data_IF_836093988400
#
_entry.id   IF_836093988400
#
_cell.length_a   1.000
_cell.length_b   1.000
_cell.length_c   1.000
_cell.angle_alpha   90.00
_cell.angle_beta   90.00
_cell.angle_gamma   90.00
#
_symmetry.space_group_name_H-M   'P 1'
#
loop_
_entity.id
_entity.type
_entity.pdbx_description
1 polymer ?
#
# COMPACT_ATOMS: atom_id res chain seq x y z
N UNK A 1 24.36 0.86 -8.23
CA UNK A 1 23.40 -0.07 -8.95
C UNK A 1 22.41 0.37 -8.60
N UNK A 2 21.51 0.48 -9.45
CA UNK A 2 20.25 1.27 -9.43
C UNK A 2 19.02 0.94 -8.23
N UNK A 3 17.99 1.49 -8.23
CA UNK A 3 16.96 0.69 -7.54
C UNK A 3 16.54 -0.33 -7.95
N UNK A 4 16.08 -0.25 -9.39
CA UNK A 4 15.71 -1.44 -9.78
C UNK A 4 16.44 -2.94 -9.42
N UNK A 5 17.92 -2.86 -9.79
CA UNK A 5 18.66 -3.99 -9.66
C UNK A 5 18.16 -4.32 -8.16
N UNK A 6 18.48 -3.38 -7.30
CA UNK A 6 18.87 -3.64 -5.55
C UNK A 6 17.36 -4.20 -4.92
N UNK A 7 16.21 -3.84 -5.90
CA UNK A 7 14.99 -4.02 -5.19
C UNK A 7 14.76 -5.66 -6.27
N UNK A 8 15.46 -6.12 -7.09
CA UNK A 8 15.11 -7.34 -8.24
C UNK A 8 16.45 -8.05 -8.21
N UNK A 9 16.89 -7.76 -7.18
CA UNK A 9 18.67 -8.89 -7.14
C UNK A 9 18.75 -9.76 -7.08
N UNK A 10 17.68 -10.43 -6.58
CA UNK A 10 16.85 -11.94 -6.13
C UNK A 10 16.04 -12.82 -7.53
N UNK A 11 15.72 -11.86 -8.32
CA UNK A 11 15.03 -12.20 -9.57
C UNK A 11 15.71 -13.41 -10.43
N UNK A 12 14.51 -14.74 -10.34
CA UNK A 12 15.30 -15.81 -11.31
C UNK A 12 13.53 -15.95 -11.56
N UNK A 13 13.91 -15.92 -13.41
CA UNK A 13 12.88 -16.07 -14.10
C UNK A 13 13.24 -17.47 -14.71
N UNK A 14 14.50 -17.99 -14.60
CA UNK A 14 14.88 -18.85 -15.23
C UNK A 14 15.52 -18.61 -16.53
N UNK A 15 15.86 -17.70 -16.93
CA UNK A 15 16.68 -17.20 -17.75
C UNK A 15 17.11 -15.61 -17.65
N UNK A 16 18.72 -15.70 -17.30
CA UNK A 16 19.32 -14.46 -17.07
C UNK A 16 18.91 -13.20 -17.87
N UNK A 17 18.14 -13.60 -19.52
CA UNK A 17 17.77 -12.40 -20.37
C UNK A 17 16.13 -12.16 -19.67
N UNK A 18 15.28 -12.86 -19.16
CA UNK A 18 14.24 -12.41 -18.78
C UNK A 18 14.78 -11.62 -17.19
N UNK A 19 15.54 -11.60 -16.55
CA UNK A 19 16.09 -11.51 -15.18
C UNK A 19 16.12 -10.00 -16.12
N UNK A 20 17.52 -9.50 -16.44
CA UNK A 20 17.63 -7.92 -17.05
C UNK A 20 16.69 -7.80 -17.30
N UNK A 21 15.57 -8.01 -18.17
CA UNK A 21 14.57 -7.57 -18.90
C UNK A 21 13.60 -6.58 -18.13
N UNK A 22 13.18 -7.65 -16.92
CA UNK A 22 12.67 -7.44 -15.56
C UNK A 22 12.81 -6.56 -15.17
N UNK A 23 14.32 -6.23 -14.17
CA UNK A 23 15.11 -4.73 -13.79
C UNK A 23 14.91 -3.40 -14.67
N UNK A 24 15.14 -3.46 -16.10
CA UNK A 24 15.23 -2.27 -17.17
C UNK A 24 13.94 -2.35 -17.31
N UNK A 25 12.76 -2.75 -16.99
CA UNK A 25 11.56 -2.55 -17.45
C UNK A 25 10.92 -2.40 -16.23
N UNK A 26 11.28 -2.25 -14.91
CA UNK A 26 10.85 -1.68 -13.95
C UNK A 26 11.67 -0.42 -14.03
N UNK A 27 13.10 -0.11 -14.09
CA UNK A 27 13.52 0.83 -14.30
C UNK A 27 12.74 2.16 -15.01
N UNK A 28 12.48 1.39 -16.31
CA UNK A 28 12.19 2.61 -17.45
C UNK A 28 10.72 3.19 -17.39
N UNK A 29 9.42 2.13 -16.67
CA UNK A 29 8.23 2.39 -15.62
C UNK A 29 8.27 3.29 -14.76
N UNK A 30 9.65 3.29 -13.83
CA UNK A 30 9.80 3.97 -12.56
C UNK A 30 10.55 5.22 -12.97
N UNK A 31 11.31 5.57 -14.12
CA UNK A 31 11.20 6.73 -14.26
C UNK A 31 10.07 7.85 -14.92
N UNK A 32 9.09 7.30 -15.41
CA UNK A 32 7.85 7.54 -16.28
C UNK A 32 6.57 6.61 -15.86
N UNK A 33 6.52 6.69 -14.21
CA UNK A 33 5.28 6.21 -14.12
C UNK A 33 3.94 6.17 -14.94
N UNK A 34 3.58 7.51 -14.99
CA UNK A 34 2.60 7.39 -15.87
C UNK A 34 2.11 7.51 -17.43
N UNK A 35 3.88 7.15 -17.84
CA UNK A 35 3.64 7.05 -18.88
C UNK A 35 3.00 5.57 -19.69
N UNK A 36 2.62 5.44 -20.98
CA UNK A 36 1.96 4.19 -21.63
C UNK A 36 3.57 3.18 -21.58
N UNK A 37 3.72 1.55 -21.74
CA UNK A 37 4.87 1.11 -22.33
C UNK A 37 5.98 1.61 -22.90
N UNK A 38 4.65 2.06 -24.09
CA UNK A 38 5.76 2.17 -25.60
C UNK A 38 6.42 3.95 -24.99
N UNK A 39 6.10 4.70 -24.38
CA UNK A 39 6.08 6.40 -24.10
C UNK A 39 7.60 6.01 -22.83
N UNK A 40 7.33 4.75 -21.85
CA UNK A 40 8.39 4.35 -21.18
C UNK A 40 9.67 3.73 -21.72
N UNK A 41 9.63 3.05 -22.84
CA UNK A 41 10.57 3.10 -23.46
C UNK A 41 11.14 3.71 -24.51
N UNK A 42 13.05 3.44 -24.54
CA UNK A 42 13.84 4.24 -25.07
C UNK A 42 13.14 4.40 -26.86
N UNK A 43 12.58 3.12 -27.12
CA UNK A 43 12.67 2.89 -29.05
C UNK A 43 12.35 1.72 -29.26
N UNK A 44 11.45 1.49 -30.32
CA UNK A 44 10.78 0.37 -30.47
C UNK A 44 11.62 -1.26 -30.62
N UNK A 45 12.65 -1.23 -30.34
CA UNK A 45 13.16 -2.86 -30.20
C UNK A 45 12.95 -2.73 -28.58
N UNK A 46 13.15 -1.97 -27.51
CA UNK A 46 13.00 -2.21 -26.45
C UNK A 46 11.21 -2.25 -26.24
N UNK A 47 10.81 -1.43 -26.77
CA UNK A 47 9.19 -1.74 -26.80
C UNK A 47 8.57 -3.18 -27.07
N UNK A 48 8.65 -3.45 -28.07
CA UNK A 48 8.80 -4.62 -28.81
C UNK A 48 9.26 -5.89 -27.51
N UNK A 49 10.51 -6.14 -26.63
CA UNK A 49 10.66 -6.67 -25.61
C UNK A 49 10.00 -6.54 -24.67
N UNK A 50 9.80 -5.69 -24.22
CA UNK A 50 8.58 -4.96 -23.01
C UNK A 50 7.55 -6.35 -22.95
N UNK A 51 6.76 -6.03 -24.38
CA UNK A 51 5.38 -6.79 -24.73
C UNK A 51 5.74 -8.35 -24.75
N UNK A 52 7.23 -8.69 -25.45
CA UNK A 52 7.40 -9.78 -25.41
C UNK A 52 7.80 -10.57 -23.83
N UNK A 53 8.52 -9.67 -22.96
CA UNK A 53 8.21 -9.84 -21.56
C UNK A 53 6.75 -10.38 -21.26
N UNK A 54 5.92 -9.57 -21.34
CA UNK A 54 4.58 -9.97 -20.88
C UNK A 54 3.87 -11.08 -21.04
N UNK A 55 4.37 -11.47 -22.29
CA UNK A 55 3.82 -12.66 -23.05
C UNK A 55 4.32 -13.57 -22.56
N UNK A 56 5.73 -13.53 -22.06
CA UNK A 56 6.39 -15.06 -21.85
C UNK A 56 5.69 -15.80 -20.70
N UNK A 57 5.54 -17.34 -21.13
CA UNK A 57 4.92 -18.19 -20.02
C UNK A 57 5.67 -18.21 -18.87
N UNK A 58 7.08 -18.23 -18.58
CA UNK A 58 7.84 -18.10 -17.41
C UNK A 58 8.30 -17.18 -17.02
N UNK A 59 6.84 -15.85 -17.03
CA UNK A 59 6.79 -14.66 -16.36
C UNK A 59 5.20 -14.79 -15.68
N UNK A 60 5.57 -14.76 -14.79
CA UNK A 60 4.29 -14.42 -13.76
C UNK A 60 3.97 -13.20 -12.75
N UNK A 61 3.07 -12.89 -12.16
CA UNK A 61 3.06 -12.32 -11.30
C UNK A 61 3.52 -12.06 -10.14
N UNK A 62 3.15 -13.98 -9.75
CA UNK A 62 4.10 -14.69 -9.07
C UNK A 62 5.69 -14.09 -8.41
N UNK A 63 6.42 -14.80 -9.78
CA UNK A 63 7.36 -14.56 -10.19
C UNK A 63 8.17 -13.22 -9.79
N UNK A 64 7.50 -12.12 -10.80
CA UNK A 64 7.90 -10.87 -10.60
C UNK A 64 7.99 -10.71 -8.49
N UNK A 65 6.60 -10.73 -8.25
CA UNK A 65 7.00 -10.13 -7.01
C UNK A 65 7.71 -11.26 -5.68
N UNK A 66 7.91 -12.41 -6.52
CA UNK A 66 9.03 -13.05 -5.20
C UNK A 66 10.01 -12.51 -4.67
N UNK A 67 10.79 -11.46 -5.75
CA UNK A 67 12.08 -10.98 -5.51
C UNK A 67 11.93 -9.63 -4.99
N UNK A 68 10.40 -9.18 -4.87
CA UNK A 68 10.58 -7.93 -4.78
C UNK A 68 9.73 -8.37 -2.59
N UNK A 69 9.20 -9.42 -2.68
CA UNK A 69 8.82 -10.45 -1.48
C UNK A 69 10.25 -10.32 -0.63
N UNK A 70 11.00 -10.61 -0.82
CA UNK A 70 12.41 -11.50 -0.49
C UNK A 70 13.23 -9.91 0.12
N UNK A 71 13.13 -8.78 -0.99
CA UNK A 71 13.53 -7.64 -0.34
C UNK A 71 12.97 -6.92 0.62
N UNK A 72 11.55 -6.95 1.01
CA UNK A 72 10.52 -6.34 1.73
C UNK A 72 10.77 -7.54 3.50
N UNK A 73 10.97 -8.63 2.50
CA UNK A 73 11.28 -9.08 3.71
C UNK A 73 12.43 -9.22 4.78
N UNK A 74 13.37 -8.73 4.12
CA UNK A 74 14.87 -8.23 4.44
C UNK A 74 14.58 -6.96 5.40
N UNK A 75 14.17 -6.12 4.80
CA UNK A 75 13.49 -4.02 5.50
C UNK A 75 12.91 -5.09 6.78
N UNK A 76 11.67 -6.02 6.86
CA UNK A 76 10.87 -6.56 8.15
C UNK A 76 12.05 -7.03 9.25
N UNK A 77 13.13 -7.11 8.85
CA UNK A 77 13.70 -8.04 9.97
C UNK A 77 14.74 -6.64 10.50
N UNK A 78 14.85 -5.64 9.92
CA UNK A 78 15.39 -4.44 11.02
C UNK A 78 13.83 -3.61 11.62
N UNK A 79 12.70 -4.10 12.04
CA UNK A 79 12.11 -3.76 12.70
C UNK A 79 11.18 -4.50 13.69
N UNK A 80 11.33 -4.18 14.79
CA UNK A 80 10.31 -4.89 15.92
C UNK A 80 9.17 -5.13 15.64
N UNK A 81 8.39 -4.62 14.74
CA UNK A 81 6.61 -4.18 14.55
C UNK A 81 6.83 -4.04 13.09
N UNK A 82 5.84 -4.55 12.79
CA UNK A 82 5.56 -4.11 10.94
C UNK A 82 3.71 -4.48 11.15
N UNK A 83 3.22 -3.87 10.21
CA UNK A 83 1.47 -3.32 10.19
C UNK A 83 1.44 -3.55 8.80
N UNK A 84 0.97 -4.99 8.78
CA UNK A 84 0.05 -5.47 7.39
C UNK A 84 -0.96 -5.01 7.08
N UNK A 85 -0.95 -4.24 6.68
CA UNK A 85 -2.41 -3.23 5.94
C UNK A 85 -2.93 -4.43 4.80
N UNK A 86 -4.39 -4.32 4.56
CA UNK A 86 -4.73 -5.40 3.47
C UNK A 86 -6.45 -4.26 3.34
N UNK A 87 -6.76 -4.10 2.14
CA UNK A 87 -7.47 -3.28 1.36
C UNK A 87 -7.73 -4.02 0.03
N UNK A 88 -9.15 -3.72 -0.21
CA UNK A 88 -9.49 -4.00 -1.55
C UNK A 88 -9.92 -2.83 -2.57
N UNK A 89 -9.47 -3.02 -3.61
CA UNK A 89 -9.58 -1.82 -4.88
C UNK A 89 -10.00 -2.72 -5.94
N UNK A 90 -10.79 -1.63 -6.43
CA UNK A 90 -11.82 -1.83 -8.17
C UNK A 90 -10.29 -1.29 -9.00
N UNK A 91 -10.19 -1.82 -10.10
CA UNK A 91 -9.29 -1.50 -11.22
C UNK A 91 -10.29 -1.15 -12.43
N UNK A 92 -10.62 -0.39 -12.58
CA UNK A 92 -11.50 -0.36 -13.73
C UNK A 92 -11.00 -0.26 -15.55
N UNK A 93 -10.83 -1.25 -15.84
CA UNK A 93 -10.77 -1.28 -16.98
C UNK A 93 -12.16 -1.22 -18.51
N UNK A 94 -12.78 -0.15 -18.22
CA UNK A 94 -14.81 -0.44 -18.67
C UNK A 94 -13.82 0.12 -20.23
N UNK A 95 -14.60 -0.37 -21.30
CA UNK A 95 -14.39 0.18 -22.47
C UNK A 95 -12.99 -0.41 -23.37
N UNK A 96 -12.13 -1.36 -23.00
CA UNK A 96 -11.33 -1.86 -23.40
C UNK A 96 -11.21 -3.37 -23.37
N UNK A 97 -11.00 -3.48 -24.78
CA UNK A 97 -11.00 -5.34 -25.32
C UNK A 97 -9.87 -6.36 -24.61
N UNK A 98 -10.23 -6.20 -23.89
CA UNK A 98 -9.13 -6.97 -23.26
C UNK A 98 -9.89 -8.51 -22.49
N UNK A 99 -9.34 -9.51 -22.69
CA UNK A 99 -10.16 -10.64 -21.59
C UNK A 99 -9.71 -10.87 -21.07
N UNK A 100 -10.64 -11.43 -19.85
CA UNK A 100 -10.70 -12.36 -18.47
C UNK A 100 -11.14 -10.99 -17.70
N UNK A 101 -11.74 -10.32 -18.05
CA UNK A 101 -12.35 -8.90 -17.48
C UNK A 101 -13.82 -9.51 -16.96
N UNK A 102 -14.12 -9.16 -15.05
CA UNK A 102 -16.00 -9.51 -14.99
C UNK A 102 -16.10 -8.19 -14.32
N UNK A 103 -17.44 -8.03 -14.08
CA UNK A 103 -18.42 -6.59 -13.44
C UNK A 103 -17.60 -6.49 -12.61
N UNK A 104 -17.45 -5.22 -12.12
CA UNK A 104 -17.13 -4.36 -11.09
C UNK A 104 -18.47 -4.31 -10.26
N UNK A 105 -18.20 -3.46 -8.96
CA UNK A 105 -19.08 -2.84 -7.77
C UNK A 105 -20.66 -2.67 -8.58
N UNK A 106 -20.23 -1.55 -9.96
CA UNK A 106 -21.13 -1.37 -11.06
C UNK A 106 -21.38 -1.43 -11.81
N UNK A 107 -22.18 -2.58 -11.75
CA UNK A 107 -22.04 -4.15 -12.69
C UNK A 107 -22.52 -4.05 -14.29
N UNK A 108 -22.37 -2.27 -14.82
CA UNK A 108 -22.05 -1.85 -16.31
C UNK A 108 -20.67 -2.09 -16.49
N UNK A 109 -19.52 -2.33 -15.57
CA UNK A 109 -18.29 -1.58 -15.62
C UNK A 109 -17.74 -2.98 -15.72
N UNK A 110 -16.32 -3.08 -16.13
CA UNK A 110 -15.46 -4.24 -16.82
C UNK A 110 -14.00 -4.05 -15.63
N UNK A 111 -13.80 -4.96 -15.05
CA UNK A 111 -12.24 -4.65 -14.49
C UNK A 111 -11.75 -5.89 -13.37
N UNK A 112 -10.97 -5.64 -12.68
CA UNK A 112 -10.31 -6.62 -11.87
C UNK A 112 -10.74 -5.99 -10.31
N UNK A 113 -10.44 -6.89 -9.21
CA UNK A 113 -10.47 -6.52 -7.84
C UNK A 113 -8.71 -6.61 -7.40
N UNK A 114 -8.27 -5.83 -6.88
CA UNK A 114 -6.84 -6.12 -6.51
C UNK A 114 -6.54 -6.03 -5.13
N UNK A 115 -6.24 -7.00 -4.04
CA UNK A 115 -6.43 -7.35 -2.86
C UNK A 115 -4.67 -7.04 -2.19
N UNK A 116 -3.79 -6.32 -2.21
CA UNK A 116 -2.38 -6.32 -1.68
C UNK A 116 -2.44 -6.42 -0.39
N UNK A 117 -1.37 -7.00 0.20
CA UNK A 117 -0.93 -6.96 1.82
C UNK A 117 0.27 -5.59 1.60
N UNK A 118 0.10 -4.42 1.62
CA UNK A 118 1.27 -3.59 2.04
C UNK A 118 1.59 -3.60 3.21
N UNK A 119 3.18 -3.35 3.75
CA UNK A 119 3.42 -3.14 4.88
C UNK A 119 4.21 -2.18 4.96
N UNK A 120 4.10 -1.72 6.38
CA UNK A 120 4.62 -0.71 6.88
C UNK A 120 5.12 -0.32 8.14
N UNK A 121 6.04 0.70 8.63
CA UNK A 121 6.18 0.57 10.16
C UNK A 121 4.97 1.09 10.85
N UNK A 122 4.96 1.12 12.08
CA UNK A 122 3.99 2.10 12.92
C UNK A 122 3.86 3.33 12.91
N UNK A 123 5.85 3.97 12.79
CA UNK A 123 5.95 5.44 11.63
C UNK A 123 5.25 5.80 10.73
N UNK A 124 4.67 4.63 9.96
CA UNK A 124 4.13 4.64 8.59
C UNK A 124 5.13 4.69 7.23
N UNK A 125 6.37 4.20 7.51
CA UNK A 125 7.59 3.77 6.35
C UNK A 125 6.94 2.97 5.57
N UNK A 126 6.66 2.80 4.15
CA UNK A 126 6.20 1.07 3.68
C UNK A 126 7.79 0.61 3.09
N UNK A 127 7.22 -0.79 3.62
CA UNK A 127 8.39 -2.34 3.45
C UNK A 127 8.16 -2.32 2.45
N UNK A 128 7.48 -2.64 2.23
CA UNK A 128 6.91 -3.31 0.32
C UNK A 128 5.72 -3.64 0.12
N UNK A 129 5.30 -4.52 -0.88
CA UNK A 129 4.13 -5.83 -0.73
C UNK A 129 4.59 -7.14 -0.50
N UNK A 130 3.53 -7.32 0.18
CA UNK A 130 4.50 -8.98 0.36
C UNK A 130 3.11 -9.83 -0.21
N UNK A 131 2.24 -9.72 -0.50
CA UNK A 131 1.12 -10.68 -1.09
C UNK A 131 -0.04 -9.44 -2.06
N UNK A 132 -0.59 -10.48 -3.16
CA UNK A 132 -1.10 -9.13 -3.82
C UNK A 132 -2.19 -10.40 -4.42
N UNK A 133 -3.37 -10.32 -4.35
CA UNK A 133 -4.34 -11.06 -5.63
C UNK A 133 -4.99 -10.46 -5.76
N UNK A 134 -5.44 -10.99 -7.69
CA UNK A 134 -5.88 -9.78 -8.90
C UNK A 134 -7.09 -11.06 -8.66
N UNK A 135 -8.15 -10.63 -9.48
CA UNK A 135 -9.37 -11.69 -9.34
C UNK A 135 -10.35 -10.81 -10.33
N UNK A 136 -11.41 -11.20 -11.36
CA UNK A 136 -12.17 -10.75 -12.00
C UNK A 136 -13.71 -11.29 -11.41
N UNK A 137 -14.71 -10.80 -11.26
CA UNK A 137 -16.14 -11.44 -10.77
C UNK A 137 -16.48 -12.05 -11.88
N UNK A 138 -17.34 -13.36 -11.46
CA UNK A 138 -18.29 -13.68 -12.58
C UNK A 138 -19.63 -13.37 -12.94
N UNK A 139 -19.57 -13.16 -14.02
CA UNK A 139 -21.01 -12.70 -14.53
C UNK A 139 -22.57 -13.34 -13.61
N UNK A 140 -23.10 -12.40 -13.12
CA UNK A 140 -24.44 -13.06 -12.24
C UNK A 140 -25.12 -14.18 -13.68
N UNK A 141 -25.84 -15.04 -13.33
CA UNK A 141 -27.02 -16.10 -14.16
C UNK A 141 -27.99 -15.85 -13.51
N UNK A 142 -29.05 -14.91 -13.90
CA UNK A 142 -30.28 -15.01 -13.69
C UNK A 142 -30.48 -14.13 -12.46
N UNK A 143 -31.18 -14.38 -11.63
CA UNK A 143 -31.20 -14.22 -9.96
C UNK A 143 -30.67 -14.90 -9.44
N UNK A 144 -29.90 -16.15 -9.63
CA UNK A 144 -28.74 -17.13 -8.97
C UNK A 144 -28.15 -15.72 -8.38
N UNK A 145 -27.50 -16.50 -7.03
CA UNK A 145 -26.41 -15.75 -5.91
C UNK A 145 -25.05 -16.17 -7.05
N UNK A 146 -24.25 -14.48 -7.13
CA UNK A 146 -22.96 -15.06 -8.04
C UNK A 146 -22.37 -16.03 -7.77
N UNK A 147 -21.43 -16.73 -9.05
CA UNK A 147 -21.02 -18.12 -8.65
C UNK A 147 -18.90 -17.35 -8.31
N UNK A 148 -18.35 -18.04 -8.50
CA UNK A 148 -17.11 -18.28 -8.24
C UNK A 148 -17.00 -18.08 -6.65
N UNK A 149 -15.79 -17.44 -5.89
CA UNK A 149 -14.78 -17.82 -4.83
C UNK A 149 -15.45 -16.68 -4.10
N UNK A 150 -15.67 -16.89 -2.91
CA UNK A 150 -16.36 -15.30 -1.99
C UNK A 150 -15.37 -14.97 -1.65
N UNK A 151 -15.16 -13.51 -1.95
CA UNK A 151 -14.25 -12.53 -1.44
C UNK A 151 -13.64 -12.22 -0.15
N UNK A 152 -14.87 -12.82 0.47
CA UNK A 152 -14.03 -12.77 2.14
C UNK A 152 -12.92 -13.93 2.23
N UNK A 153 -13.14 -15.03 1.40
CA UNK A 153 -11.55 -15.69 1.48
C UNK A 153 -10.47 -15.13 1.33
N UNK A 154 -10.06 -14.21 0.42
CA UNK A 154 -9.06 -13.47 0.37
C UNK A 154 -8.44 -12.83 1.93
N UNK A 155 -9.29 -12.05 2.25
CA UNK A 155 -9.30 -11.42 3.69
C UNK A 155 -8.44 -12.82 4.75
N UNK A 156 -8.99 -13.99 4.57
CA UNK A 156 -8.35 -15.10 5.72
C UNK A 156 -6.96 -15.57 4.50
N UNK A 157 -6.98 -15.68 3.30
CA UNK A 157 -5.99 -16.21 2.99
C UNK A 157 -4.79 -15.28 3.40
N UNK A 158 -4.97 -13.89 2.85
CA UNK A 158 -4.19 -13.15 3.78
C UNK A 158 -3.69 -13.12 4.88
N UNK A 159 -4.47 -13.51 5.93
CA UNK A 159 -4.25 -13.07 7.14
C UNK A 159 -3.00 -15.10 7.57
N UNK A 160 -3.30 -15.93 6.80
CA UNK A 160 -2.89 -17.03 6.73
C UNK A 160 -1.32 -16.31 6.30
N UNK A 161 -1.15 -15.82 5.20
CA UNK A 161 0.32 -15.57 4.64
C UNK A 161 0.63 -14.76 5.68
N UNK A 162 0.38 -13.55 6.14
CA UNK A 162 0.75 -13.47 7.39
C UNK A 162 1.22 -13.36 8.27
N UNK A 163 0.39 -14.50 8.74
CA UNK A 163 0.87 -15.78 9.99
C UNK A 163 2.31 -16.60 9.68
N UNK A 164 2.15 -16.93 8.38
CA UNK A 164 3.01 -17.99 7.97
C UNK A 164 4.31 -16.96 7.85
N UNK A 165 4.43 -16.00 7.68
CA UNK A 165 5.62 -15.07 7.76
C UNK A 165 6.16 -14.59 8.86
N UNK A 166 5.09 -14.47 10.04
CA UNK A 166 5.32 -14.53 10.86
C UNK A 166 6.15 -15.48 12.13
N UNK A 167 6.13 -16.58 11.47
CA UNK A 167 6.62 -17.84 12.11
C UNK A 167 7.84 -17.97 11.60
N UNK A 168 8.16 -17.27 10.43
CA UNK A 168 9.49 -17.55 9.93
C UNK A 168 10.16 -16.16 10.03
N UNK A 169 9.68 -15.16 10.82
CA UNK A 169 10.84 -14.32 11.33
C UNK A 169 9.94 -13.73 12.77
N UNK A 170 10.43 -14.57 14.04
CA UNK A 170 9.85 -14.66 15.32
C UNK A 170 10.41 -13.18 16.32
N UNK A 171 11.08 -12.61 15.54
CA UNK A 171 12.23 -11.36 16.05
C UNK A 171 11.31 -9.97 15.62
N UNK A 172 10.31 -10.28 15.20
CA UNK A 172 9.46 -9.16 14.20
C UNK A 172 7.74 -9.40 14.51
N UNK A 173 6.92 -8.82 15.22
CA UNK A 173 5.93 -8.40 15.23
C UNK A 173 4.98 -8.38 14.60
N UNK A 174 4.21 -9.15 13.67
CA UNK A 174 2.93 -8.74 12.53
C UNK A 174 1.89 -8.33 12.88
N UNK A 175 1.19 -7.57 12.28
CA UNK A 175 -0.06 -7.04 12.91
C UNK A 175 -0.81 -6.66 11.72
N UNK A 176 -1.92 -7.97 11.09
CA UNK A 176 -2.76 -7.61 9.99
C UNK A 176 -3.82 -6.48 10.12
N UNK A 177 -3.99 -5.13 9.79
CA UNK A 177 -4.72 -4.53 9.62
C UNK A 177 -5.50 -4.25 8.66
N UNK A 178 -7.03 -4.22 8.83
CA UNK A 178 -8.60 -4.38 7.94
C UNK A 178 -9.61 -3.73 8.24
N UNK A 179 -9.94 -3.06 7.06
CA UNK A 179 -11.19 -2.34 7.28
C UNK A 179 -12.14 -2.91 8.09
N UNK A 180 -13.80 -2.75 7.49
CA UNK A 180 -15.11 -3.36 8.05
C UNK A 180 -14.97 -4.56 7.61
N UNK A 181 -14.58 -4.73 5.97
CA UNK A 181 -14.52 -5.96 5.16
C UNK A 181 -14.21 -6.59 5.62
N UNK A 182 -12.68 -6.94 6.47
CA UNK A 182 -12.27 -8.05 7.75
C UNK A 182 -12.94 -8.05 8.75
N UNK A 183 -13.92 -7.63 9.26
CA UNK A 183 -14.59 -7.84 10.32
C UNK A 183 -15.33 -9.61 10.04
N UNK A 184 -14.91 -10.44 9.78
CA UNK A 184 -15.33 -11.86 9.22
C UNK A 184 -14.77 -12.64 10.39
N UNK A 185 -15.64 -13.97 10.88
CA UNK A 185 -15.62 -14.00 12.22
C UNK A 185 -14.67 -15.20 11.43
N UNK A 186 -14.47 -15.62 10.15
CA UNK A 186 -13.45 -17.30 9.63
C UNK A 186 -12.03 -16.41 9.99
N UNK A 187 -11.51 -14.99 9.63
CA UNK A 187 -10.23 -14.78 10.11
C UNK A 187 -9.81 -14.39 11.52
N UNK A 188 -11.13 -14.50 12.61
CA UNK A 188 -10.48 -14.52 14.06
C UNK A 188 -10.37 -15.43 14.26
N UNK A 189 -11.37 -16.92 13.92
CA UNK A 189 -10.88 -18.31 13.88
C UNK A 189 -9.65 -18.92 13.62
N UNK A 190 -9.23 -18.68 12.28
CA UNK A 190 -8.19 -18.85 11.86
C UNK A 190 -6.70 -18.03 12.36
N UNK A 191 -7.15 -17.17 13.39
CA UNK A 191 -6.33 -16.36 13.98
C UNK A 191 -6.14 -16.97 15.10
N UNK A 192 -6.99 -17.52 15.88
CA UNK A 192 -6.62 -18.73 16.99
C UNK A 192 -6.15 -20.16 16.76
N UNK A 193 -6.78 -20.83 15.57
CA UNK A 193 -5.95 -21.87 15.06
C UNK A 193 -4.53 -22.10 14.66
N UNK A 194 -3.71 -20.60 13.99
CA UNK A 194 -2.88 -20.31 13.89
C UNK A 194 -2.26 -19.93 15.24
N UNK A 195 -2.49 -20.16 16.25
CA UNK A 195 -1.88 -19.81 17.72
C UNK A 195 -1.40 -18.10 18.25
N UNK A 196 -2.32 -17.50 16.79
CA UNK A 196 -2.21 -15.98 17.12
C UNK A 196 -0.43 -15.76 16.89
N UNK A 197 -0.20 -16.54 15.52
CA UNK A 197 1.48 -16.20 15.23
C UNK A 197 1.50 -14.54 14.78
N UNK A 198 0.83 -14.31 13.91
CA UNK A 198 0.32 -12.79 13.79
C UNK A 198 -1.08 -12.08 14.61
N UNK A 199 -0.59 -11.38 14.84
CA UNK A 199 -1.92 -10.16 15.66
C UNK A 199 -2.53 -9.74 14.51
N UNK A 200 -3.79 -9.09 14.90
CA UNK A 200 -4.78 -8.49 14.08
C UNK A 200 -5.60 -7.47 14.82
N UNK A 201 -5.42 -6.23 13.67
CA UNK A 201 -6.67 -5.49 14.12
C UNK A 201 -7.70 -4.61 13.20
N UNK A 202 -8.92 -5.53 13.26
CA UNK A 202 -9.86 -5.02 12.15
C UNK A 202 -10.69 -3.91 12.98
N UNK A 203 -11.66 -3.42 11.64
CA UNK A 203 -12.47 -2.48 12.18
C UNK A 203 -13.83 -2.65 12.28
N UNK A 204 -14.48 -2.87 13.43
CA UNK A 204 -15.25 -3.79 13.72
C UNK A 204 -16.72 -3.28 13.33
N UNK A 205 -17.39 -4.16 12.76
CA UNK A 205 -18.68 -3.65 11.91
C UNK A 205 -19.78 -4.49 12.63
N UNK A 206 -19.80 -5.53 13.02
CA UNK A 206 -20.98 -6.19 13.52
C UNK A 206 -21.34 -6.13 14.71
N UNK A 207 -22.26 -5.50 15.44
CA UNK A 207 -22.32 -5.63 16.93
C UNK A 207 -22.68 -6.96 17.26
N UNK A 208 -22.16 -7.96 17.56
CA UNK A 208 -21.94 -9.33 17.70
C UNK A 208 -22.73 -9.57 19.22
N UNK A 209 -23.87 -10.51 19.34
CA UNK A 209 -24.48 -11.24 20.51
C UNK A 209 -22.97 -11.72 20.99
N UNK A 210 -23.45 -11.59 22.54
CA UNK A 210 -21.91 -12.11 23.56
C UNK A 210 -22.84 -13.82 24.25
N UNK A 211 -21.64 -14.60 24.67
CA UNK A 211 -22.23 -15.75 25.13
C UNK A 211 -23.42 -15.39 26.28
N UNK A 212 -22.82 -14.92 27.25
CA UNK A 212 -24.19 -14.06 28.40
C UNK A 212 -25.32 -13.40 27.91
N UNK A 213 -25.53 -13.46 26.62
CA UNK A 213 -26.82 -12.58 26.41
C UNK A 213 -25.80 -10.44 25.91
N UNK A 214 -26.78 -10.28 25.38
CA UNK A 214 -26.39 -8.76 25.56
C UNK A 214 -25.41 -8.74 23.65
N UNK A 215 -25.32 -7.18 23.83
CA UNK A 215 -23.93 -7.12 22.42
C UNK A 215 -22.81 -6.48 22.72
N UNK A 216 -22.04 -6.81 21.63
CA UNK A 216 -20.35 -6.59 21.71
C UNK A 216 -20.15 -4.90 22.29
N UNK A 217 -21.08 -4.07 21.45
CA UNK A 217 -20.49 -2.49 21.89
C UNK A 217 -21.62 -2.05 22.60
N UNK A 218 -22.62 -2.79 23.38
CA UNK A 218 -23.19 -2.13 24.51
C UNK A 218 -22.94 -2.44 25.69
N UNK A 219 -22.04 -3.57 25.72
CA UNK A 219 -20.91 -4.10 26.67
C UNK A 219 -20.01 -3.41 27.10
N UNK A 220 -19.50 -3.15 25.46
CA UNK A 220 -17.57 -2.16 26.16
C UNK A 220 -18.31 -0.94 26.30
N UNK A 221 -19.74 0.02 25.82
CA UNK A 221 -19.72 1.48 26.38
C UNK A 221 -20.53 1.01 27.85
N UNK A 222 -21.02 -0.08 28.46
CA UNK A 222 -21.40 0.03 29.74
C UNK A 222 -20.10 0.54 30.43
N UNK A 223 -18.61 -0.24 29.99
CA UNK A 223 -17.52 -0.20 31.01
C UNK A 223 -17.20 1.40 30.74
N UNK A 224 -16.18 1.75 32.15
CA UNK A 224 -15.67 2.78 32.56
C UNK A 224 -15.05 3.39 31.54
N UNK A 225 -14.97 4.73 31.18
CA UNK A 225 -13.56 5.59 29.87
C UNK A 225 -12.62 4.78 30.58
N UNK A 226 -11.82 4.66 29.75
CA UNK A 226 -10.11 4.41 30.37
C UNK A 226 -9.51 5.19 29.92
N UNK A 227 -9.81 6.95 29.35
CA UNK A 227 -8.95 7.59 28.93
C UNK A 227 -9.33 8.89 27.60
N UNK A 228 -8.51 9.37 27.34
CA UNK A 228 -8.82 10.53 25.89
C UNK A 228 -7.86 10.56 25.20
N UNK A 229 -7.77 10.46 23.91
CA UNK A 229 -7.02 10.45 23.14
C UNK A 229 -7.20 11.62 21.87
N UNK A 230 -5.77 12.10 21.41
CA UNK A 230 -5.88 13.15 20.51
C UNK A 230 -5.00 13.18 18.94
N UNK A 231 -5.94 13.62 18.30
CA UNK A 231 -5.18 13.68 16.94
C UNK A 231 -5.71 14.81 15.80
N UNK A 232 -4.33 15.30 15.16
CA UNK A 232 -4.71 16.41 13.68
C UNK A 232 -5.89 15.07 12.83
N UNK A 233 -6.81 15.56 12.26
CA UNK A 233 -7.54 15.14 11.12
C UNK A 233 -7.30 15.85 10.03
N UNK A 234 -6.58 15.79 8.83
CA UNK A 234 -6.65 16.21 7.62
C UNK A 234 -7.66 16.71 7.45
N UNK A 235 -7.65 17.82 6.28
CA UNK A 235 -8.44 18.52 4.93
C UNK A 235 -8.88 17.46 4.61
N UNK A 236 -10.12 16.80 4.19
CA UNK A 236 -10.32 16.25 2.79
C UNK A 236 -11.73 16.96 2.61
N UNK A 237 -12.14 16.22 1.21
CA UNK A 237 -13.18 15.84 0.01
C UNK A 237 -13.94 16.78 1.42
N UNK A 238 -14.74 17.92 1.08
CA UNK A 238 -16.18 18.37 1.91
C UNK A 238 -15.58 18.75 3.45
N UNK A 239 -14.45 18.76 4.11
CA UNK A 239 -14.16 18.28 5.30
C UNK A 239 -12.88 19.18 5.51
N UNK A 240 -13.01 20.06 6.78
CA UNK A 240 -11.53 20.67 7.35
C UNK A 240 -11.17 20.47 7.89
N UNK A 241 -9.63 20.17 8.22
CA UNK A 241 -8.87 20.15 9.01
C UNK A 241 -9.38 20.24 10.65
N UNK A 242 -9.31 19.62 11.73
CA UNK A 242 -9.72 19.68 12.65
C UNK A 242 -8.82 19.24 14.01
N UNK A 243 -8.22 19.65 14.88
CA UNK A 243 -8.17 18.48 16.16
C UNK A 243 -9.68 17.74 16.61
N UNK A 244 -9.62 16.22 17.10
CA UNK A 244 -10.12 15.53 17.36
C UNK A 244 -9.94 14.42 18.79
N UNK A 245 -10.90 14.77 19.47
CA UNK A 245 -10.53 14.29 20.98
C UNK A 245 -11.77 12.97 21.05
N UNK A 246 -10.93 12.06 21.24
CA UNK A 246 -11.54 10.67 21.11
C UNK A 246 -11.90 10.12 23.08
N UNK A 247 -13.19 9.75 23.86
CA UNK A 247 -13.03 8.94 24.72
C UNK A 247 -12.82 7.79 24.28
N UNK A 248 -12.10 6.65 25.26
CA UNK A 248 -11.38 5.35 24.44
C UNK A 248 -12.51 4.40 25.82
N UNK A 249 -12.92 3.19 25.38
CA UNK A 249 -13.03 2.12 26.12
C UNK A 249 -12.64 1.05 25.62
N UNK A 250 -12.55 0.20 26.69
CA UNK A 250 -11.91 -1.27 26.09
C UNK A 250 -12.26 -2.29 27.01
N UNK A 251 -12.77 -3.25 26.74
CA UNK A 251 -12.98 -4.58 27.44
C UNK A 251 -12.90 -5.87 26.36
N UNK A 252 -12.39 -6.84 27.12
CA UNK A 252 -12.07 -8.20 26.47
C UNK A 252 -13.08 -9.11 27.19
N UNK A 253 -13.82 -9.22 26.16
CA UNK A 253 -15.12 -10.34 25.76
C UNK A 253 -14.86 -11.82 24.92
N UNK A 254 -15.81 -12.76 25.30
CA UNK A 254 -15.21 -13.77 24.53
C UNK A 254 -17.14 -13.71 23.30
N UNK A 255 -16.06 -14.26 21.82
CA UNK A 255 -17.48 -14.26 21.05
C UNK A 255 -17.32 -15.38 20.68
N UNK A 256 -18.91 -16.01 20.24
CA UNK A 256 -18.81 -17.40 19.72
C UNK A 256 -18.50 -17.63 18.61
N UNK A 257 -17.76 -19.03 18.81
CA UNK A 257 -16.94 -19.41 17.06
C UNK A 257 -18.19 -20.07 16.01
N UNK A 258 -19.72 -20.26 16.50
CA UNK A 258 -20.03 -20.97 16.06
C UNK A 258 -20.08 -22.17 15.61
N UNK A 259 -18.83 -22.81 16.01
CA UNK A 259 -18.69 -24.57 16.35
C UNK A 259 -18.55 -24.81 17.74
N UNK A 260 -18.85 -24.05 18.79
CA UNK A 260 -19.79 -24.69 20.04
C UNK A 260 -18.54 -24.45 20.90
N UNK A 261 -17.29 -23.20 20.23
CA UNK A 261 -15.96 -22.68 21.12
C UNK A 261 -16.18 -20.87 21.10
N UNK A 262 -14.86 -20.78 21.61
CA UNK A 262 -15.71 -19.03 22.49
C UNK A 262 -14.03 -18.33 21.87
N UNK A 263 -13.99 -17.45 20.91
CA UNK A 263 -13.01 -16.43 20.52
C UNK A 263 -12.55 -15.73 21.47
N UNK A 264 -11.70 -15.45 22.23
CA UNK A 264 -11.17 -14.13 23.27
C UNK A 264 -10.65 -13.37 22.55
N UNK A 265 -11.57 -11.75 22.42
CA UNK A 265 -11.00 -10.60 21.87
C UNK A 265 -10.93 -9.42 23.07
N UNK A 266 -10.37 -8.87 22.25
CA UNK A 266 -10.29 -7.29 23.47
C UNK A 266 -11.08 -6.31 21.65
N UNK A 267 -12.12 -5.88 22.36
CA UNK A 267 -12.94 -4.92 21.95
C UNK A 267 -12.69 -3.39 22.22
N UNK A 268 -11.98 -2.43 21.27
CA UNK A 268 -12.10 -0.74 21.67
C UNK A 268 -12.68 0.10 21.14
N UNK A 269 -13.59 0.71 21.63
CA UNK A 269 -14.06 1.89 21.08
C UNK A 269 -13.55 3.56 21.77
N UNK A 270 -13.18 3.96 20.56
CA UNK A 270 -13.03 5.46 20.69
C UNK A 270 -14.40 6.40 19.87
N UNK A 271 -14.84 7.07 20.98
CA UNK A 271 -15.55 8.06 20.04
C UNK A 271 -15.30 9.40 20.24
N UNK A 272 -15.50 10.16 19.51
CA UNK A 272 -15.19 11.76 19.11
C UNK A 272 -16.28 11.99 20.38
N UNK A 273 -15.74 12.87 21.33
CA UNK A 273 -16.40 14.08 22.06
C UNK A 273 -15.97 15.53 21.93
N UNK A 274 -17.41 16.00 21.98
CA UNK A 274 -17.20 17.37 21.15
C UNK A 274 -17.45 17.70 19.87
N UNK A 275 -17.96 17.42 19.21
CA UNK A 275 -17.58 17.22 17.37
C UNK A 275 -18.32 18.33 17.01
N UNK A 276 -17.69 19.18 16.22
CA UNK A 276 -18.61 20.58 15.81
C UNK A 276 -19.65 20.37 14.94
N UNK A 277 -20.71 20.99 15.61
CA UNK A 277 -22.13 21.46 14.93
C UNK A 277 -21.98 20.88 13.84
N UNK A 278 -22.89 19.92 12.94
CA UNK A 278 -23.14 19.05 12.16
C UNK A 278 -22.08 18.25 11.15
N UNK A 279 -20.93 18.29 12.08
CA UNK A 279 -20.23 16.99 11.42
C UNK A 279 -20.10 15.73 12.31
N UNK A 280 -20.38 14.62 11.98
CA UNK A 280 -20.81 13.35 11.76
C UNK A 280 -19.30 13.00 12.90
N UNK A 281 -19.38 12.59 14.17
CA UNK A 281 -18.48 12.05 15.12
C UNK A 281 -17.80 10.97 14.49
N UNK A 282 -16.25 11.43 14.92
CA UNK A 282 -15.25 10.27 14.37
C UNK A 282 -15.41 8.68 15.63
N UNK A 283 -15.67 7.92 15.10
CA UNK A 283 -15.99 6.76 16.01
C UNK A 283 -15.13 5.60 15.41
N UNK A 284 -14.26 5.16 16.02
CA UNK A 284 -13.83 3.92 15.70
C UNK A 284 -14.17 2.64 16.65
N UNK A 285 -15.00 1.62 15.95
CA UNK A 285 -14.48 0.56 16.41
C UNK A 285 -14.18 -1.03 16.54
N UNK A 286 -13.29 -1.46 16.89
CA UNK A 286 -11.91 -1.89 16.62
C UNK A 286 -11.96 -3.51 17.38
N UNK A 287 -11.08 -4.63 16.93
CA UNK A 287 -11.44 -6.13 17.87
C UNK A 287 -9.97 -6.27 16.91
N UNK A 288 -9.48 -6.64 18.52
CA UNK A 288 -7.80 -7.63 18.62
C UNK A 288 -8.10 -8.52 19.09
N UNK A 289 -6.70 -9.63 18.95
CA UNK A 289 -6.44 -10.36 19.75
C UNK A 289 -5.16 -10.08 20.56
N UNK A 290 -5.16 -8.65 21.08
CA UNK A 290 -4.15 -8.23 21.75
C UNK A 290 -5.06 -7.83 22.78
N UNK A 291 -4.17 -7.92 23.77
CA UNK A 291 -4.05 -7.47 25.60
C UNK A 291 -4.37 -5.97 25.56
N UNK A 292 -5.34 -5.18 25.63
CA UNK A 292 -4.87 -3.82 25.56
C UNK A 292 -5.61 -3.34 27.64
N UNK A 293 -5.07 -3.09 27.78
CA UNK A 293 -5.33 -2.67 29.87
C UNK A 293 -4.91 -1.21 29.96
N UNK A 294 -4.22 -1.07 29.35
CA UNK A 294 -3.75 1.04 29.64
C UNK A 294 -4.20 1.83 28.32
N UNK A 295 -4.28 3.02 28.64
CA UNK A 295 -4.56 4.07 27.93
C UNK A 295 -3.37 4.50 26.91
N UNK A 296 -2.27 3.92 27.20
CA UNK A 296 -1.26 3.59 25.90
C UNK A 296 -1.32 2.78 24.78
N UNK A 297 -1.70 1.68 25.83
CA UNK A 297 -2.03 0.61 24.95
C UNK A 297 -2.97 0.39 24.32
N UNK A 298 -3.96 1.53 24.54
CA UNK A 298 -5.00 1.64 23.21
C UNK A 298 -4.65 2.70 22.62
N UNK A 299 -4.08 3.69 22.74
CA UNK A 299 -3.34 4.64 22.06
C UNK A 299 -2.74 4.49 20.87
N UNK A 300 -1.48 3.25 21.19
CA UNK A 300 -1.14 2.61 19.96
C UNK A 300 -1.80 1.56 19.40
N UNK A 301 -2.60 1.07 19.66
CA UNK A 301 -3.70 0.30 18.75
C UNK A 301 -4.10 1.33 17.76
N UNK A 302 -4.82 2.60 18.38
CA UNK A 302 -5.35 3.58 17.68
C UNK A 302 -4.77 4.22 16.30
N UNK A 303 -3.36 4.51 16.59
CA UNK A 303 -2.13 4.97 16.30
C UNK A 303 -2.22 4.10 14.89
N UNK A 304 -1.59 2.92 15.05
CA UNK A 304 -1.98 1.41 14.11
C UNK A 304 -2.89 1.67 13.11
N UNK A 305 -4.08 1.69 13.60
CA UNK A 305 -5.50 1.01 12.95
C UNK A 305 -5.22 2.92 12.00
N UNK A 306 -4.95 3.99 12.55
CA UNK A 306 -4.64 5.31 11.49
C UNK A 306 -3.76 4.95 10.33
N UNK A 307 -2.81 4.04 10.56
CA UNK A 307 -1.87 3.88 9.70
C UNK A 307 -2.46 2.97 8.30
N UNK A 308 -3.90 2.32 8.69
CA UNK A 308 -4.53 2.07 7.56
C UNK A 308 -4.61 3.05 6.34
N UNK A 309 -4.90 3.75 6.53
CA UNK A 309 -4.51 4.97 4.94
C UNK A 309 -3.57 4.90 4.34
N UNK A 310 -1.98 4.50 5.26
CA UNK A 310 -1.46 3.99 3.57
C UNK A 310 -1.82 3.21 2.95
N UNK A 311 -2.57 2.32 2.63
CA UNK A 311 -2.85 1.62 1.71
C UNK A 311 -3.89 2.32 0.65
N UNK A 312 -4.58 3.56 1.11
CA UNK A 312 -5.44 4.13 0.23
C UNK A 312 -4.42 5.15 -0.87
N UNK A 313 -3.00 5.70 -0.08
CA UNK A 313 -1.94 6.41 -0.39
C UNK A 313 -1.43 5.36 -1.72
N UNK A 314 -1.08 4.03 -1.31
CA UNK A 314 -0.35 3.29 -2.48
C UNK A 314 -1.21 2.97 -3.80
N UNK A 315 -2.64 2.60 -3.24
CA UNK A 315 -3.97 2.61 -3.99
C UNK A 315 -3.92 3.75 -5.06
N UNK A 316 -3.74 5.08 -4.43
CA UNK A 316 -3.84 6.70 -5.28
C UNK A 316 -2.11 6.41 -6.14
N UNK A 317 -1.78 6.32 -5.76
CA UNK A 317 -0.16 6.32 -6.48
C UNK A 317 -0.39 4.78 -7.71
N UNK A 318 -0.71 4.32 -7.56
CA UNK A 318 -1.05 3.11 -8.58
C UNK A 318 -2.18 3.33 -9.50
N UNK A 319 -2.93 3.78 -8.57
CA UNK A 319 -4.02 4.25 -10.27
C UNK A 319 -4.13 5.87 -10.75
N UNK A 320 -3.58 6.47 -10.15
CA UNK A 320 -3.21 8.39 -10.50
C UNK A 320 -1.67 8.29 -11.02
N UNK A 321 -0.70 7.67 -10.03
CA UNK A 321 0.61 7.95 -10.46
C UNK A 321 0.86 6.94 -11.58
N UNK A 322 0.76 5.95 -11.55
CA UNK A 322 1.09 4.84 -12.44
C UNK A 322 -0.04 4.66 -13.33
N UNK A 323 -1.31 4.82 -13.50
CA UNK A 323 -2.18 5.02 -14.58
C UNK A 323 -2.47 3.51 -14.93
N UNK A 324 -2.59 2.94 -14.25
CA UNK A 324 -2.71 1.15 -14.22
C UNK A 324 -3.92 0.71 -15.15
N UNK A 325 -4.76 1.72 -14.68
CA UNK A 325 -6.44 1.59 -15.74
C UNK A 325 -6.31 1.69 -17.14
N UNK A 326 -5.39 2.48 -17.43
CA UNK A 326 -4.87 3.27 -18.93
C UNK A 326 -4.29 2.14 -19.29
N UNK A 327 -3.67 0.61 -18.97
CA UNK A 327 -3.03 -0.69 -19.74
C UNK A 327 -3.48 -0.62 -20.57
N UNK A 328 -3.29 -0.82 -21.86
CA UNK A 328 -3.78 -1.85 -22.81
C UNK A 328 -3.12 -2.70 -23.67
N UNK A 329 -3.50 -3.90 -22.63
CA UNK A 329 -3.25 -5.35 -23.03
C UNK A 329 -4.02 -6.19 -23.52
N UNK A 330 -3.82 -7.38 -23.79
CA UNK A 330 -4.71 -8.40 -24.79
C UNK A 330 -5.73 -9.02 -23.50
N UNK A 331 -5.10 -9.82 -22.35
CA UNK A 331 -5.59 -10.37 -21.54
C UNK A 331 -5.38 -9.97 -19.97
N UNK A 332 -6.02 -10.76 -19.03
CA UNK A 332 -5.51 -10.49 -17.76
C UNK A 332 -4.37 -11.20 -17.04
N UNK A 333 -3.73 -11.64 -17.59
CA UNK A 333 -2.68 -12.66 -17.63
C UNK A 333 -1.65 -11.38 -17.70
N UNK A 334 -1.51 -10.69 -18.94
CA UNK A 334 -0.37 -9.83 -19.05
C UNK A 334 -0.56 -8.89 -18.03
N UNK A 335 -1.77 -8.48 -17.87
CA UNK A 335 -1.91 -7.02 -17.02
C UNK A 335 -1.85 -7.49 -15.58
N UNK A 336 -1.61 -8.54 -14.74
CA UNK A 336 -1.14 -8.97 -13.54
C UNK A 336 0.06 -9.03 -13.69
N UNK A 337 0.74 -9.03 -14.59
CA UNK A 337 2.01 -9.23 -14.98
C UNK A 337 2.83 -8.00 -14.81
N UNK A 338 2.55 -6.88 -15.40
CA UNK A 338 2.56 -5.85 -15.38
C UNK A 338 2.31 -5.10 -14.21
N UNK A 339 0.92 -5.50 -13.70
CA UNK A 339 0.96 -4.87 -12.12
C UNK A 339 1.68 -5.37 -11.02
N UNK A 340 1.96 -6.25 -11.09
CA UNK A 340 3.61 -6.53 -9.87
C UNK A 340 4.71 -5.53 -10.10
N UNK A 341 5.06 -5.22 -11.22
CA UNK A 341 6.04 -3.94 -11.47
C UNK A 341 5.28 -2.82 -11.44
N UNK A 342 4.05 -2.17 -11.22
CA UNK A 342 3.60 -1.35 -11.10
C UNK A 342 3.50 -0.90 -9.42
N UNK A 343 3.08 -2.33 -8.87
CA UNK A 343 2.95 -2.27 -7.64
C UNK A 343 4.05 -1.73 -6.51
N UNK A 344 5.39 -2.47 -7.07
CA UNK A 344 6.83 -2.06 -6.81
C UNK A 344 7.24 -0.57 -7.39
N UNK A 345 6.54 0.28 -7.90
CA UNK A 345 7.00 1.59 -8.42
C UNK A 345 6.07 2.39 -7.85
N UNK A 346 4.47 2.02 -7.18
CA UNK A 346 3.60 2.81 -6.49
C UNK A 346 4.51 2.90 -4.47
N UNK A 347 4.90 1.30 -4.24
CA UNK A 347 5.75 1.47 -3.33
C UNK A 347 6.81 2.23 -3.46
N UNK A 348 7.76 2.35 -4.50
CA UNK A 348 8.55 3.35 -4.18
C UNK A 348 8.80 4.86 -4.04
N UNK A 349 7.52 5.29 -4.74
CA UNK A 349 7.04 6.35 -4.76
C UNK A 349 6.78 6.38 -3.39
N UNK A 350 5.92 6.03 -2.62
CA UNK A 350 5.64 6.09 -1.38
C UNK A 350 6.30 6.24 -0.37
N UNK A 351 7.79 5.40 -0.74
CA UNK A 351 8.76 5.09 0.24
C UNK A 351 9.36 6.60 0.11
N UNK A 352 9.84 6.87 -1.10
CA UNK A 352 10.90 8.09 -1.09
C UNK A 352 9.84 9.47 -0.40
N UNK A 353 8.41 9.75 -0.32
CA UNK A 353 7.62 10.44 0.02
C UNK A 353 7.86 10.29 1.91
N UNK A 354 7.78 9.36 2.40
CA UNK A 354 7.65 8.79 3.95
C UNK A 354 9.08 9.27 4.02
N UNK A 355 10.60 8.62 3.77
CA UNK A 355 11.64 8.64 3.88
C UNK A 355 12.08 9.75 3.98
N UNK A 356 11.33 10.94 2.64
CA UNK A 356 12.20 12.15 3.19
C UNK A 356 11.11 13.16 4.51
N UNK A 357 11.14 12.69 4.96
CA UNK A 357 9.98 13.17 6.34
C UNK A 357 10.28 12.34 7.26
N UNK A 358 10.42 11.46 7.54
CA UNK A 358 11.19 10.88 8.55
C UNK A 358 12.51 10.39 8.92
N UNK A 359 13.22 10.18 7.66
CA UNK A 359 14.95 10.42 7.62
C UNK A 359 15.42 11.69 6.96
N UNK A 360 14.97 13.09 7.24
CA UNK A 360 14.89 14.45 5.90
C UNK A 360 16.57 14.26 5.63
N UNK A 361 17.77 13.82 6.97
CA UNK A 361 18.84 13.81 6.90
C UNK A 361 20.03 13.04 6.15
N UNK A 362 19.05 12.11 5.71
CA UNK A 362 19.81 10.86 4.92
C UNK A 362 20.60 11.79 4.01
N UNK A 363 21.78 11.20 3.48
CA UNK A 363 22.22 11.20 2.29
C UNK A 363 21.72 10.87 1.20
N UNK A 364 21.19 11.72 -0.28
CA UNK A 364 20.34 11.35 -1.30
C UNK A 364 20.75 10.41 -2.31
N UNK A 365 22.13 10.38 -2.12
CA UNK A 365 22.77 8.98 -2.93
C UNK A 365 22.58 7.83 -3.09
N UNK A 366 21.31 7.36 -1.24
CA UNK A 366 21.07 6.19 -0.87
C UNK A 366 19.80 6.35 -1.81
N UNK A 367 19.26 6.81 -2.62
CA UNK A 367 17.88 6.45 -2.99
C UNK A 367 17.70 7.18 -4.76
N UNK A 368 18.97 8.22 -4.42
CA UNK A 368 18.94 8.68 -6.50
C UNK A 368 20.39 8.57 -6.92
N UNK A 369 19.93 8.17 -7.93
CA UNK A 369 21.26 8.20 -8.49
C UNK A 369 21.88 9.50 -9.33
N UNK A 370 23.60 9.68 -9.16
CA UNK A 370 24.17 10.71 -9.28
C UNK A 370 23.04 12.43 -9.95
N UNK A 371 22.53 11.28 -11.67
CA UNK A 371 22.22 12.50 -12.55
C UNK A 371 21.16 12.98 -12.21
N UNK A 372 20.16 11.70 -11.33
CA UNK A 372 18.91 12.59 -10.70
C UNK A 372 18.78 13.39 -9.84
N UNK A 373 19.35 13.49 -8.41
CA UNK A 373 19.26 14.69 -7.64
C UNK A 373 20.12 15.55 -8.39
N UNK A 374 21.19 16.00 -8.86
CA UNK A 374 21.97 16.86 -9.68
C UNK A 374 20.91 17.68 -10.75
N UNK A 375 20.04 17.02 -11.89
CA UNK A 375 19.16 17.56 -12.44
C UNK A 375 18.07 18.07 -11.23
N UNK A 376 17.57 17.41 -10.38
CA UNK A 376 16.94 18.27 -9.29
C UNK A 376 17.08 19.94 -9.29
N UNK A 377 18.52 19.96 -9.03
CA UNK A 377 19.03 21.15 -8.59
C UNK A 377 18.78 22.31 -9.89
N UNK A 378 19.26 21.58 -10.97
CA UNK A 378 20.00 22.73 -12.38
C UNK A 378 17.86 22.82 -12.64
N UNK A 379 17.06 21.82 -12.60
CA UNK A 379 16.03 22.28 -13.48
C UNK A 379 15.10 23.22 -11.83
N UNK A 380 15.62 23.16 -10.85
CA UNK A 380 15.10 24.32 -10.34
C UNK A 380 15.86 25.70 -9.85
N UNK A 381 17.04 25.68 -11.29
CA UNK A 381 17.68 26.72 -11.38
C UNK A 381 18.73 26.74 -9.65
N UNK A 382 19.31 25.71 -9.26
CA UNK A 382 19.80 26.30 -7.78
C UNK A 382 21.15 25.49 -8.15
N UNK A 383 22.38 26.47 -7.52
CA UNK A 383 23.64 25.83 -8.01
C UNK A 383 23.43 24.31 -7.10
N UNK A 384 24.37 23.64 -7.85
CA UNK A 384 24.83 21.93 -7.82
C UNK A 384 25.53 21.81 -6.62
N UNK A 385 25.25 21.25 -5.42
CA UNK A 385 26.10 21.07 -4.16
C UNK A 385 27.64 20.19 -4.58
N UNK A 386 28.62 20.66 -3.83
CA UNK A 386 30.11 19.81 -4.79
C UNK A 386 29.62 18.54 -3.80
N UNK A 387 29.18 18.51 -2.60
CA UNK A 387 28.70 17.46 -1.37
C UNK A 387 27.37 16.97 -1.88
N UNK A 388 26.70 15.36 -1.56
CA UNK A 388 25.61 14.53 -1.43
C UNK A 388 24.59 15.46 -1.02
N UNK A 389 23.60 16.12 -1.44
CA UNK A 389 22.21 16.64 -0.47
C UNK A 389 21.15 15.56 0.26
N UNK A 390 20.64 16.09 1.19
CA UNK A 390 20.14 15.95 2.52
C UNK A 390 19.19 15.14 1.44
N UNK A 391 18.15 13.96 1.61
CA UNK A 391 16.87 13.33 0.80
C UNK A 391 16.11 14.45 0.86
N UNK A 392 15.82 14.90 1.89
CA UNK A 392 14.76 15.96 2.20
C UNK A 392 14.59 16.84 1.45
N UNK A 393 16.02 17.70 1.17
CA UNK A 393 16.30 18.58 -0.06
C UNK A 393 15.95 18.23 -1.45
N UNK A 394 15.90 16.83 -1.47
CA UNK A 394 16.28 16.92 -2.97
C UNK A 394 14.38 15.96 -3.48
N UNK A 395 14.30 15.68 -2.48
CA UNK A 395 12.35 15.39 -2.73
C UNK A 395 11.72 16.30 -2.69
N UNK A 396 12.63 17.55 -1.72
CA UNK A 396 11.24 19.03 -2.38
C UNK A 396 11.48 19.52 -3.62
N UNK A 397 13.03 19.27 -3.82
CA UNK A 397 12.88 19.87 -5.04
C UNK A 397 12.60 19.05 -6.43
N UNK A 398 11.98 17.74 -6.17
CA UNK A 398 11.78 17.15 -7.33
C UNK A 398 10.01 17.40 -7.30
N UNK A 399 9.42 17.56 -6.14
CA UNK A 399 8.12 17.82 -5.81
C UNK A 399 7.67 19.34 -6.19
N UNK A 400 8.60 20.24 -6.22
CA UNK A 400 8.71 21.55 -6.50
C UNK A 400 8.86 21.30 -7.94
N UNK A 401 8.98 20.51 -9.22
CA UNK A 401 9.05 20.29 -10.32
C UNK A 401 7.31 19.88 -10.71
N UNK A 402 7.05 19.12 -10.15
CA UNK A 402 5.34 18.54 -9.90
C UNK A 402 4.57 19.38 -9.31
N UNK A 403 5.11 20.39 -9.11
CA UNK A 403 3.95 21.93 -8.72
C UNK A 403 3.73 22.16 -7.10
N UNK A 404 4.31 21.64 -5.92
CA UNK A 404 4.86 22.14 -5.08
C UNK A 404 5.21 23.23 -4.58
N UNK A 405 4.86 24.36 -4.43
CA UNK A 405 4.75 25.45 -4.21
C UNK A 405 6.29 25.68 -2.96
N UNK A 406 6.06 25.01 -1.46
CA UNK A 406 7.25 24.68 -0.63
C UNK A 406 7.11 25.99 0.24
N UNK A 407 6.08 26.88 -0.01
CA UNK A 407 5.81 27.83 1.29
C UNK A 407 5.67 27.34 2.59
N UNK A 408 5.80 28.51 3.97
CA UNK A 408 6.72 28.34 5.13
C UNK A 408 5.35 27.18 5.94
N UNK A 409 4.05 27.08 5.10
CA UNK A 409 2.66 26.45 5.66
C UNK A 409 2.35 25.50 4.65
N UNK A 410 3.25 25.03 3.64
CA UNK A 410 3.26 24.39 2.57
C UNK A 410 2.99 22.70 3.39
N UNK A 411 3.88 22.36 4.25
CA UNK A 411 4.21 21.25 4.94
C UNK A 411 5.33 20.55 4.23
N UNK A 412 4.80 19.24 3.80
CA UNK A 412 5.58 18.46 3.23
C UNK A 412 5.16 17.58 2.12
N UNK A 413 5.79 17.64 0.74
CA UNK A 413 5.21 17.12 -0.40
C UNK A 413 4.95 16.04 -0.45
N UNK A 414 3.20 16.17 -1.05
CA UNK A 414 2.55 14.85 -1.20
C UNK A 414 3.01 13.61 -2.69
N UNK A 415 2.42 12.61 -2.26
CA UNK A 415 2.67 11.94 -3.62
C UNK A 415 2.93 12.55 -4.96
N UNK A 416 1.37 12.79 -5.24
CA UNK A 416 1.29 13.70 -6.45
C UNK A 416 1.94 14.55 -7.15
N UNK A 417 2.71 15.18 -6.25
CA UNK A 417 3.89 16.12 -6.70
C UNK A 417 5.28 15.16 -6.87
N UNK A 418 5.74 14.30 -5.85
CA UNK A 418 6.57 13.50 -6.24
C UNK A 418 6.93 12.60 -7.29
N UNK A 419 5.72 12.09 -7.71
CA UNK A 419 5.78 11.36 -9.06
C UNK A 419 5.67 12.41 -10.20
N UNK A 420 4.81 12.98 -10.29
CA UNK A 420 4.85 14.18 -11.08
C UNK A 420 6.07 15.17 -11.86
N UNK A 421 7.03 15.45 -10.09
CA UNK A 421 8.56 15.89 -10.43
C UNK A 421 9.56 14.83 -10.94
N UNK A 422 9.44 13.54 -10.48
CA UNK A 422 10.29 12.37 -10.95
C UNK A 422 10.42 12.26 -12.65
N UNK A 423 9.20 12.47 -12.92
CA UNK A 423 8.87 12.09 -14.72
C UNK A 423 9.22 13.69 -15.74
N UNK A 424 9.73 14.32 -14.68
CA UNK A 424 9.86 15.93 -15.66
C UNK A 424 12.21 15.58 -14.93
N UNK A 425 12.19 15.34 -13.94
CA UNK A 425 13.48 14.92 -13.60
C UNK A 425 14.17 13.73 -14.44
N UNK A 426 13.69 12.76 -14.72
CA UNK A 426 13.60 11.55 -15.74
C UNK A 426 14.14 11.98 -17.16
N UNK A 427 12.64 12.90 -17.83
CA UNK A 427 13.01 13.09 -19.00
C UNK A 427 14.45 14.27 -19.41
N UNK A 428 14.60 14.99 -18.38
CA UNK A 428 16.20 16.09 -18.26
C UNK A 428 17.06 15.28 -18.07
N UNK A 429 17.16 13.95 -17.75
CA UNK A 429 18.29 13.22 -17.79
C UNK A 429 18.71 12.65 -18.73
N UNK A 430 17.41 12.05 -19.75
CA UNK A 430 17.06 11.20 -20.49
C UNK A 430 18.26 12.23 -21.83
N UNK A 431 17.39 13.43 -21.87
CA UNK A 431 18.12 14.41 -22.54
C UNK A 431 19.52 14.54 -22.47
N UNK A 432 20.08 14.96 -21.29
CA UNK A 432 21.42 15.26 -21.20
C UNK A 432 22.15 14.08 -21.30
N UNK A 433 21.45 12.72 -21.32
CA UNK A 433 22.74 11.37 -21.43
C UNK A 433 22.74 11.75 -23.50
N UNK A 434 21.90 11.76 -24.10
CA UNK A 434 21.95 11.94 -25.58
C UNK A 434 22.59 12.81 -25.83
N UNK A 435 22.76 14.65 -25.13
CA UNK A 435 23.81 15.72 -25.64
C UNK A 435 24.82 15.31 -25.29
N UNK A 436 25.11 14.66 -24.57
CA UNK A 436 26.39 13.98 -24.30
C UNK A 436 27.15 12.79 -25.60
N UNK A 437 26.08 12.03 -25.92
CA UNK A 437 26.41 11.82 -27.37
C UNK A 437 27.00 12.10 -28.38
N UNK A 438 26.34 13.73 -28.47
CA UNK A 438 25.91 14.07 -29.81
C UNK A 438 27.55 15.14 -29.78
N UNK A 439 28.22 15.50 -28.34
CA UNK A 439 29.37 15.84 -28.33
C UNK A 439 30.65 15.99 -28.43
N UNK A 440 30.38 13.90 -28.51
CA UNK A 440 31.28 13.02 -27.95
C UNK A 440 31.79 12.22 -29.80
N UNK A 441 31.03 12.20 -30.61
CA UNK A 441 31.02 12.08 -31.83
C UNK A 441 31.26 13.02 -33.15
#
# INVERSE_FOLDING_TARGET
>A
MGWAEQEFETIDLGDPRLNRRAVLLAERLGQKPGASIPGACENWAETAAAYRFLRNEQVSCEEVMAAHRQATVARIREHAVVLCLQDTTELDYNGQAMTGLGPLSYEAQRGLYLHPTYVVTPEREPLGVMNAWTWAREFKQGDAPRGGMLESVRWVESYERIAEQASELPGTRHVCIGDRESDILALLVMARKMNHTADYLVRCQHNRVLPEGGKLWDEVMAGAPLGHTRFEMPAGRGRKARAVEQEVRVQRVLLPDRQGGELEVTCLIASEVNAPAGAKPVVWRLLTNRVASTLQDVVELVNWYRARWEIELFFLVLKEGCRVERLQLADTERLQTALALYMVIAWRINRLMRLGRTLPDLPADLVFEPDEWRAAFILNKKPVPRQTPTLNTVVRLIAQRGGFLGRKHDGEPGARTIWLGMHEIAVFVEGARYARQFNDG
#
